data_IF_643852797873
#
_entry.id   IF_643852797873
#
_cell.length_a   1.000
_cell.length_b   1.000
_cell.length_c   1.000
_cell.angle_alpha   90.00
_cell.angle_beta   90.00
_cell.angle_gamma   90.00
#
_symmetry.space_group_name_H-M   'P 1'
#
loop_
_entity.id
_entity.type
_entity.pdbx_description
1 polymer ?
#
# COMPACT_ATOMS: atom_id res chain seq x y z
N UNK A 1 27.22 -3.35 -20.85
CA UNK A 1 25.99 -3.80 -21.66
C UNK A 1 24.64 -2.67 -21.49
N UNK A 2 23.73 -2.45 -22.05
CA UNK A 2 22.45 -1.54 -21.47
C UNK A 2 21.89 -3.01 -20.57
N UNK A 3 21.97 -3.90 -20.89
CA UNK A 3 20.90 -5.33 -20.03
C UNK A 3 21.15 -4.84 -18.46
N UNK A 4 23.06 -4.84 -17.67
CA UNK A 4 22.97 -4.88 -16.67
C UNK A 4 23.10 -3.23 -16.01
N UNK A 5 22.48 -2.44 -16.91
CA UNK A 5 22.31 -0.98 -16.05
C UNK A 5 20.49 -1.14 -15.96
N UNK A 6 19.89 -1.97 -16.70
CA UNK A 6 18.53 -2.07 -16.67
C UNK A 6 18.35 -3.10 -15.75
N UNK A 7 18.97 -4.25 -15.07
CA UNK A 7 19.14 -4.99 -13.78
C UNK A 7 19.48 -4.67 -12.91
N UNK A 8 20.75 -3.31 -12.64
CA UNK A 8 20.73 -2.58 -11.81
C UNK A 8 19.70 -1.40 -11.22
N UNK A 9 18.78 -0.85 -12.33
CA UNK A 9 17.42 -0.38 -11.87
C UNK A 9 16.52 -0.60 -11.07
N UNK A 10 16.25 -2.39 -12.05
CA UNK A 10 15.05 -2.68 -11.25
C UNK A 10 15.57 -3.90 -10.20
N UNK A 11 16.49 -4.14 -10.21
CA UNK A 11 16.90 -5.08 -9.10
C UNK A 11 16.42 -5.16 -7.67
N UNK A 12 15.76 -5.56 -6.60
CA UNK A 12 14.96 -5.66 -5.67
C UNK A 12 16.05 -4.45 -4.49
N UNK A 13 17.29 -4.86 -4.70
CA UNK A 13 18.09 -4.09 -3.98
C UNK A 13 17.99 -2.40 -4.35
N UNK A 14 18.28 -2.08 -5.36
CA UNK A 14 18.12 -0.81 -5.87
C UNK A 14 16.37 -0.29 -5.48
N UNK A 15 15.14 -1.14 -5.57
CA UNK A 15 13.75 -0.81 -5.25
C UNK A 15 13.96 -0.54 -3.78
N UNK A 16 14.14 -1.24 -3.00
CA UNK A 16 14.77 -1.21 -1.71
C UNK A 16 15.11 -0.59 -1.38
N UNK A 17 16.13 0.09 -1.56
CA UNK A 17 16.87 1.75 -1.48
C UNK A 17 16.35 2.39 -1.69
N UNK A 18 15.73 2.65 -3.03
CA UNK A 18 14.51 3.86 -2.99
C UNK A 18 13.27 4.36 -2.07
N UNK A 19 13.01 2.76 -1.78
CA UNK A 19 11.90 2.79 -1.12
C UNK A 19 11.81 3.52 0.29
N UNK A 20 13.25 2.96 0.85
CA UNK A 20 13.67 3.12 2.69
C UNK A 20 13.84 4.76 2.01
N UNK A 21 14.81 5.50 1.32
CA UNK A 21 14.66 7.35 1.09
C UNK A 21 13.45 7.54 1.03
N UNK A 22 12.54 7.37 0.02
CA UNK A 22 11.24 7.71 0.12
C UNK A 22 10.24 7.16 1.56
N UNK A 23 10.26 6.56 2.12
CA UNK A 23 10.07 6.44 3.94
C UNK A 23 10.21 7.44 4.54
N UNK A 24 11.62 7.76 4.82
CA UNK A 24 12.36 8.61 5.59
C UNK A 24 12.23 9.76 5.27
N UNK A 25 11.92 10.19 4.27
CA UNK A 25 11.57 11.32 3.16
C UNK A 25 10.29 11.98 3.90
N UNK A 26 9.44 11.00 3.78
CA UNK A 26 7.84 10.86 4.52
C UNK A 26 7.58 10.97 6.30
N UNK A 27 9.17 10.96 6.91
CA UNK A 27 9.19 11.19 8.47
C UNK A 27 8.95 9.84 8.83
N UNK A 28 9.22 8.63 8.30
CA UNK A 28 9.18 7.40 8.79
C UNK A 28 10.58 6.91 9.21
N UNK A 29 10.92 7.04 10.46
CA UNK A 29 12.55 6.07 10.99
C UNK A 29 12.56 4.93 10.51
N UNK A 30 13.78 4.81 10.15
CA UNK A 30 14.11 3.41 10.21
C UNK A 30 13.44 1.64 10.65
N UNK A 31 13.09 1.20 9.90
CA UNK A 31 12.79 -0.27 10.49
C UNK A 31 11.55 -0.33 11.50
N UNK A 32 10.78 1.64 11.26
CA UNK A 32 9.39 1.62 11.94
C UNK A 32 8.44 1.36 10.72
N UNK A 33 8.41 0.83 9.87
CA UNK A 33 7.46 1.03 8.63
C UNK A 33 6.70 -0.21 8.83
N UNK A 34 5.73 -0.13 9.01
CA UNK A 34 4.63 -1.23 9.09
C UNK A 34 4.67 -2.10 8.03
N UNK A 35 4.68 -3.81 8.55
CA UNK A 35 4.75 -4.60 7.47
C UNK A 35 3.42 -4.59 7.13
N UNK A 36 3.63 -4.63 5.38
CA UNK A 36 2.39 -4.94 4.38
C UNK A 36 1.46 -3.25 4.75
N UNK A 37 2.27 -1.75 4.96
CA UNK A 37 1.49 -1.11 5.22
C UNK A 37 0.96 0.29 3.87
N UNK A 38 1.67 -0.49 2.45
CA UNK A 38 0.73 0.28 1.91
C UNK A 38 -0.76 -0.68 1.08
N UNK A 39 -0.30 -1.85 1.26
CA UNK A 39 -1.86 -3.05 1.06
C UNK A 39 -2.70 -2.82 2.57
N UNK A 40 -2.73 -2.68 3.50
CA UNK A 40 -2.83 -2.78 4.33
C UNK A 40 -4.14 -1.46 4.62
N UNK A 41 -3.50 0.06 3.82
CA UNK A 41 -4.41 1.26 3.78
C UNK A 41 -5.27 1.04 2.15
N UNK A 42 -4.23 0.44 1.24
CA UNK A 42 -5.55 0.11 0.20
C UNK A 42 -6.60 -0.81 0.83
N UNK A 43 -6.68 -1.49 1.08
CA UNK A 43 -7.36 -2.45 1.96
C UNK A 43 -8.60 -1.62 2.45
N UNK A 44 -8.07 -0.90 3.50
CA UNK A 44 -8.98 -0.39 4.57
C UNK A 44 -9.79 0.87 3.71
N UNK A 45 -9.04 1.92 3.04
CA UNK A 45 -9.56 3.13 1.91
C UNK A 45 -10.50 2.42 1.21
N UNK A 46 -10.21 1.22 0.05
CA UNK A 46 -11.01 0.74 -0.81
C UNK A 46 -12.71 0.26 -0.54
N UNK A 47 -12.34 -0.38 1.04
CA UNK A 47 -13.36 -1.23 1.79
C UNK A 47 -14.49 0.10 2.07
N UNK A 48 -14.03 1.40 3.16
CA UNK A 48 -14.74 2.11 3.07
C UNK A 48 -14.86 3.53 2.36
N UNK A 49 -15.01 3.22 1.20
CA UNK A 49 -15.44 4.05 -0.27
C UNK A 49 -16.24 3.31 -0.99
N UNK A 50 -16.03 1.97 -0.84
CA UNK A 50 -16.80 1.25 -1.69
C UNK A 50 -17.82 0.43 -1.18
N UNK A 51 -17.44 -0.05 0.05
CA UNK A 51 -17.91 -0.66 0.93
C UNK A 51 -18.71 -2.72 0.18
N UNK A 52 -17.60 -2.82 -0.31
CA UNK A 52 -17.43 -3.84 -1.35
C UNK A 52 -16.65 -5.21 -1.11
N UNK A 53 -16.37 -5.84 0.14
CA UNK A 53 -15.45 -6.64 0.46
C UNK A 53 -15.54 -8.01 -0.68
N UNK A 54 -16.20 -8.20 -1.50
CA UNK A 54 -16.07 -9.48 -2.19
C UNK A 54 -14.76 -9.04 -3.20
N UNK A 55 -15.34 -7.55 -3.48
CA UNK A 55 -13.77 -7.03 -4.59
C UNK A 55 -12.42 -6.38 -3.85
N UNK A 56 -12.93 -5.71 -2.67
CA UNK A 56 -11.61 -5.71 -1.96
C UNK A 56 -10.77 -7.18 -1.95
N UNK A 57 -11.40 -7.82 -0.88
CA UNK A 57 -10.93 -9.27 -1.07
C UNK A 57 -9.91 -9.43 -2.59
N UNK A 58 -10.89 -9.38 -3.67
CA UNK A 58 -10.53 -10.47 -4.98
C UNK A 58 -8.59 -9.69 -5.47
N UNK A 59 -8.66 -7.58 -5.38
CA UNK A 59 -8.24 -7.10 -6.10
C UNK A 59 -6.70 -6.89 -4.96
N UNK A 60 -6.72 -7.37 -3.52
CA UNK A 60 -5.73 -7.34 -2.47
C UNK A 60 -5.21 -8.51 -2.22
N UNK A 61 -5.54 -9.78 -2.86
CA UNK A 61 -5.34 -11.02 -3.08
C UNK A 61 -5.51 -11.87 -1.61
N UNK A 62 -6.71 -11.31 -1.12
CA UNK A 62 -6.92 -11.54 0.74
C UNK A 62 -8.40 -11.93 0.41
N UNK A 63 -8.84 -12.73 1.60
CA UNK A 63 -10.38 -13.38 1.48
C UNK A 63 -11.43 -12.20 2.49
N UNK A 64 -12.47 -12.02 2.21
CA UNK A 64 -13.66 -11.36 2.48
C UNK A 64 -13.45 -11.69 4.14
N UNK A 65 -13.55 -12.60 5.02
CA UNK A 65 -13.21 -12.82 6.12
C UNK A 65 -12.09 -12.28 6.96
N UNK A 66 -11.11 -12.30 5.97
CA UNK A 66 -10.23 -10.88 6.69
C UNK A 66 -10.31 -9.79 6.47
N UNK A 67 -11.19 -8.76 5.41
CA UNK A 67 -11.93 -7.76 5.66
C UNK A 67 -12.36 -7.30 6.74
N UNK A 68 -13.42 -8.21 6.95
CA UNK A 68 -14.64 -7.94 7.99
C UNK A 68 -13.76 -8.15 9.32
N UNK A 69 -12.94 -9.14 9.47
CA UNK A 69 -12.59 -8.84 10.68
C UNK A 69 -11.72 -7.80 11.04
N UNK A 70 -10.60 -7.36 10.10
CA UNK A 70 -9.81 -6.56 10.49
C UNK A 70 -9.96 -5.08 10.29
N UNK A 71 -10.74 -4.55 9.31
CA UNK A 71 -10.90 -3.46 8.28
C UNK A 71 -12.52 -2.82 8.56
N UNK A 72 -13.28 -3.16 9.12
CA UNK A 72 -14.44 -2.96 9.11
C UNK A 72 -14.42 -1.72 9.82
N UNK A 73 -15.06 -0.39 9.74
CA UNK A 73 -15.14 0.92 10.27
C UNK A 73 -12.96 1.14 10.84
N UNK A 74 -12.54 0.84 10.42
CA UNK A 74 -11.29 1.30 10.32
C UNK A 74 -10.88 2.78 10.08
N UNK A 75 -11.32 3.39 8.82
CA UNK A 75 -11.37 4.59 8.18
C UNK A 75 -12.69 4.96 8.07
N UNK A 76 -12.94 6.30 8.56
CA UNK A 76 -14.01 7.10 7.73
C UNK A 76 -13.85 7.73 6.21
N UNK A 77 -15.11 7.15 5.35
CA UNK A 77 -14.94 7.51 4.01
C UNK A 77 -14.33 8.94 3.66
N UNK A 78 -14.26 9.75 3.81
CA UNK A 78 -13.66 10.90 3.97
C UNK A 78 -12.33 10.56 3.89
N UNK A 79 -11.63 10.14 4.95
CA UNK A 79 -9.97 10.30 4.44
C UNK A 79 -9.71 9.12 3.57
N UNK A 80 -10.43 8.28 3.38
CA UNK A 80 -10.31 7.35 2.68
C UNK A 80 -10.43 7.73 1.56
N UNK A 81 -11.20 8.41 0.82
CA UNK A 81 -11.45 9.64 0.00
C UNK A 81 -9.89 9.62 -1.06
N UNK A 82 -9.08 10.65 0.32
CA UNK A 82 -8.16 11.49 -0.08
C UNK A 82 -7.19 10.11 -0.73
N UNK A 83 -7.12 9.35 -0.74
CA UNK A 83 -5.87 8.57 -0.97
C UNK A 83 -6.01 8.17 -2.47
N UNK A 84 -7.00 8.60 -3.44
CA UNK A 84 -7.65 8.57 -4.85
C UNK A 84 -7.14 9.88 -5.28
N UNK A 85 -6.87 10.90 -4.51
CA UNK A 85 -6.45 12.63 -4.83
C UNK A 85 -5.04 12.56 -5.05
N UNK A 86 -4.14 11.41 -4.45
CA UNK A 86 -2.93 11.95 -5.25
C UNK A 86 -2.50 11.63 -6.86
N UNK A 87 -1.40 12.59 -6.86
CA UNK A 87 -0.97 12.78 -8.26
C UNK A 87 0.13 12.69 -8.41
N UNK A 88 0.72 12.43 -9.70
CA UNK A 88 2.26 11.97 -9.51
C UNK A 88 2.73 13.60 -9.47
#
# INVERSE_FOLDING_TARGET
>A
TRGKILEGIYSKSAFDKRMRAARTSAGWPLATWPQNALRKTFISCHFACYSNAPLTAAIAGTSESVIFSNYRSMIKKTEASKLWEIQP
#
